data_IF_629299159342
#
_entry.id   IF_629299159342
#
_cell.length_a   1.000
_cell.length_b   1.000
_cell.length_c   1.000
_cell.angle_alpha   90.00
_cell.angle_beta   90.00
_cell.angle_gamma   90.00
#
_symmetry.space_group_name_H-M   'P 1'
#
loop_
_entity.id
_entity.type
_entity.pdbx_description
1 polymer ?
#
# COMPACT_ATOMS: atom_id res chain seq x y z
N UNK A 1 -35.62 9.64 -17.47
CA UNK A 1 -35.69 8.72 -18.82
C UNK A 1 -34.03 8.65 -18.57
N UNK A 2 -33.58 7.44 -18.29
CA UNK A 2 -32.51 7.11 -18.67
C UNK A 2 -31.19 7.56 -17.72
N UNK A 3 -30.54 6.96 -16.52
CA UNK A 3 -29.86 7.19 -16.04
C UNK A 3 -29.08 5.97 -16.60
N UNK A 4 -28.03 6.20 -18.01
CA UNK A 4 -27.49 5.45 -18.56
C UNK A 4 -26.08 5.11 -17.51
N UNK A 5 -26.60 3.53 -17.16
CA UNK A 5 -25.98 2.51 -16.69
C UNK A 5 -24.71 2.60 -16.67
N UNK A 6 -23.56 2.49 -15.20
CA UNK A 6 -22.32 2.72 -15.17
C UNK A 6 -21.97 1.46 -15.60
N UNK A 7 -21.65 1.29 -17.20
CA UNK A 7 -21.80 -0.17 -17.78
C UNK A 7 -19.78 -0.04 -17.22
N UNK A 8 -19.57 -1.13 -16.42
CA UNK A 8 -18.33 -2.51 -16.41
C UNK A 8 -17.40 -1.41 -15.82
N UNK A 9 -17.58 -0.97 -14.23
CA UNK A 9 -16.99 -0.22 -13.59
C UNK A 9 -15.45 -0.60 -13.37
N UNK A 10 -14.50 -0.80 -14.96
CA UNK A 10 -13.02 -1.03 -14.49
C UNK A 10 -12.37 -0.69 -13.16
N UNK A 11 -12.36 -1.77 -12.44
CA UNK A 11 -11.40 -1.82 -11.65
C UNK A 11 -10.24 -0.66 -11.23
N UNK A 12 -10.10 -0.42 -10.32
CA UNK A 12 -8.25 0.31 -10.21
C UNK A 12 -7.52 -0.75 -10.36
N UNK A 13 -6.30 -0.23 -11.35
CA UNK A 13 -5.10 -1.16 -11.27
C UNK A 13 -4.33 -0.62 -11.02
N UNK A 14 -3.48 -1.31 -10.10
CA UNK A 14 -2.50 -0.90 -9.22
C UNK A 14 -1.27 -1.68 -9.79
N UNK A 15 0.10 -1.18 -10.29
CA UNK A 15 1.21 -1.28 -10.08
C UNK A 15 2.37 -1.46 -9.31
N UNK A 16 2.89 -2.07 -9.21
CA UNK A 16 4.15 -1.99 -7.82
C UNK A 16 5.56 -1.67 -8.27
N UNK A 17 5.71 -0.45 -7.75
CA UNK A 17 7.34 0.14 -8.56
C UNK A 17 8.09 0.20 -7.68
N UNK A 18 9.34 -1.15 -7.47
CA UNK A 18 10.37 -1.66 -6.71
C UNK A 18 11.22 -0.78 -6.72
N UNK A 19 11.49 0.21 -8.19
CA UNK A 19 12.68 1.03 -8.24
C UNK A 19 12.01 2.48 -8.15
N UNK A 20 11.42 2.99 -7.56
CA UNK A 20 10.88 4.12 -6.90
C UNK A 20 11.21 4.08 -5.13
N UNK A 21 12.68 4.34 -5.25
CA UNK A 21 13.32 4.29 -3.69
C UNK A 21 13.13 6.25 -3.39
N UNK A 22 13.21 5.90 -1.81
CA UNK A 22 12.75 7.63 -1.66
C UNK A 22 14.18 8.41 -0.54
N UNK A 23 15.21 8.57 -1.41
CA UNK A 23 15.65 9.06 -1.02
C UNK A 23 16.07 10.13 0.62
N UNK A 24 14.61 10.46 0.51
CA UNK A 24 14.81 11.44 1.39
C UNK A 24 14.34 10.66 3.36
N UNK A 25 14.03 9.69 2.98
CA UNK A 25 14.23 8.64 3.84
C UNK A 25 15.69 8.03 4.54
N UNK A 26 17.01 8.15 3.73
CA UNK A 26 17.68 7.50 3.56
C UNK A 26 18.83 8.67 4.16
N UNK A 27 18.78 10.20 4.41
CA UNK A 27 19.50 11.02 4.88
C UNK A 27 19.81 11.29 5.71
N UNK A 28 21.24 11.61 6.23
CA UNK A 28 21.12 11.56 7.75
C UNK A 28 20.45 12.41 8.76
N UNK A 29 19.84 13.22 8.37
CA UNK A 29 19.20 14.31 9.27
C UNK A 29 17.59 13.34 9.51
N UNK A 30 17.15 12.85 8.31
CA UNK A 30 15.62 11.96 8.46
C UNK A 30 16.01 10.82 9.40
N UNK A 31 17.30 10.35 9.05
CA UNK A 31 17.14 9.09 9.79
C UNK A 31 17.99 9.08 11.12
N UNK A 32 18.47 10.66 11.46
CA UNK A 32 18.65 10.65 12.94
C UNK A 32 17.57 10.77 13.88
N UNK A 33 16.85 11.84 13.35
CA UNK A 33 15.50 11.97 13.65
C UNK A 33 14.39 10.59 13.87
N UNK A 34 13.82 9.71 12.32
CA UNK A 34 14.06 8.39 13.07
C UNK A 34 14.55 7.61 13.63
N UNK A 35 15.46 7.86 14.01
CA UNK A 35 15.83 7.08 15.19
C UNK A 35 16.05 7.71 17.09
N UNK A 36 16.04 8.74 16.76
CA UNK A 36 15.07 9.67 17.93
C UNK A 36 13.82 8.69 18.39
N UNK A 37 13.08 8.68 17.87
CA UNK A 37 11.45 8.00 17.81
C UNK A 37 11.58 7.29 17.82
N UNK A 38 12.81 6.03 17.62
CA UNK A 38 12.32 5.08 17.59
C UNK A 38 11.83 4.40 16.72
N UNK A 39 11.94 5.11 15.59
CA UNK A 39 11.03 4.94 14.06
C UNK A 39 11.96 4.29 13.28
N UNK A 40 12.94 4.67 13.51
CA UNK A 40 13.97 3.66 12.29
C UNK A 40 13.98 2.59 11.98
N UNK A 41 13.77 2.03 10.96
CA UNK A 41 13.45 0.58 10.34
C UNK A 41 12.15 -0.25 11.00
N UNK A 42 11.26 0.93 11.34
CA UNK A 42 9.91 0.49 11.57
C UNK A 42 8.73 1.44 10.79
N UNK A 43 9.48 2.23 9.64
CA UNK A 43 8.66 2.93 8.89
C UNK A 43 9.28 2.48 7.46
N UNK A 44 8.63 2.03 6.43
CA UNK A 44 8.44 1.72 4.99
C UNK A 44 7.57 2.26 4.11
N UNK A 45 8.39 2.97 2.89
CA UNK A 45 7.77 3.60 1.94
C UNK A 45 7.63 2.39 0.88
N UNK A 46 6.90 2.45 0.03
CA UNK A 46 6.27 1.75 -1.52
C UNK A 46 6.12 2.48 -2.39
N UNK A 47 6.18 2.58 -3.60
CA UNK A 47 5.42 3.24 -4.46
C UNK A 47 4.36 2.40 -5.32
N UNK A 48 3.16 2.73 -5.26
CA UNK A 48 2.42 2.03 -6.10
C UNK A 48 1.77 3.19 -7.40
N UNK A 49 1.27 2.87 -8.97
CA UNK A 49 0.79 3.79 -9.76
C UNK A 49 0.38 3.05 -10.50
N UNK A 50 -1.34 3.92 -10.62
CA UNK A 50 -2.45 4.17 -11.35
C UNK A 50 -2.49 4.85 -12.58
N UNK A 51 -2.82 4.70 -13.61
CA UNK A 51 -3.36 5.02 -14.67
C UNK A 51 -4.72 5.58 -15.07
N UNK A 52 -5.81 5.01 -14.17
CA UNK A 52 -7.43 5.12 -14.49
C UNK A 52 -7.83 6.79 -13.79
N UNK A 53 -8.89 7.20 -14.25
CA UNK A 53 -9.14 8.57 -13.75
C UNK A 53 -9.82 8.35 -12.70
N UNK A 54 -9.04 9.30 -11.39
CA UNK A 54 -9.45 9.62 -10.22
C UNK A 54 -10.48 10.83 -9.74
N UNK A 55 -11.57 10.18 -9.02
CA UNK A 55 -12.13 11.22 -8.44
C UNK A 55 -12.80 11.30 -7.56
N UNK A 56 -12.55 12.66 -7.06
CA UNK A 56 -12.75 12.71 -5.20
C UNK A 56 -13.66 12.18 -4.86
N UNK A 57 -14.84 11.80 -5.17
CA UNK A 57 -15.96 11.22 -4.07
C UNK A 57 -15.52 9.91 -4.29
N UNK A 58 -14.88 9.48 -5.18
CA UNK A 58 -14.86 7.35 -5.05
C UNK A 58 -13.45 7.59 -4.37
N UNK A 59 -13.21 8.26 -3.55
CA UNK A 59 -12.03 8.16 -2.55
C UNK A 59 -11.95 6.41 -1.69
N UNK A 60 -13.17 6.36 -1.27
CA UNK A 60 -13.41 5.49 -0.67
C UNK A 60 -13.48 4.23 -1.05
N UNK A 61 -14.37 4.20 -2.16
CA UNK A 61 -14.24 2.94 -3.50
C UNK A 61 -12.62 2.38 -4.04
N UNK A 62 -11.39 3.91 -4.32
CA UNK A 62 -9.79 3.79 -4.48
C UNK A 62 -9.59 2.87 -3.09
N UNK A 63 -9.48 3.26 -1.95
CA UNK A 63 -8.88 2.34 -1.01
C UNK A 63 -9.35 1.42 -0.80
N UNK A 64 -10.70 1.23 -0.96
CA UNK A 64 -10.84 -0.33 -1.15
C UNK A 64 -10.44 -1.34 -2.08
N UNK A 65 -10.67 -0.61 -3.20
CA UNK A 65 -9.95 -1.61 -4.35
C UNK A 65 -7.96 -1.90 -4.08
N UNK A 66 -7.50 -0.72 -3.84
CA UNK A 66 -6.13 -1.14 -3.24
C UNK A 66 -5.70 -2.25 -2.83
N UNK A 67 -6.65 -2.23 -1.28
CA UNK A 67 -6.32 -3.63 -0.68
C UNK A 67 -6.59 -4.82 -0.82
N UNK A 68 -7.75 -4.53 -2.37
CA UNK A 68 -8.26 -5.89 -2.71
C UNK A 68 -7.34 -6.06 -4.12
N UNK A 69 -6.33 -5.36 -4.29
CA UNK A 69 -5.88 -5.86 -5.79
C UNK A 69 -5.13 -6.88 -5.19
N UNK A 70 -4.57 -7.79 -6.58
CA UNK A 70 -3.76 -8.83 -6.40
C UNK A 70 -2.64 -8.66 -6.74
N UNK A 71 -2.07 -7.36 -7.36
CA UNK A 71 -0.97 -6.73 -7.04
C UNK A 71 -0.29 -6.19 -5.80
N UNK A 72 -1.22 -5.32 -5.15
CA UNK A 72 -1.12 -4.99 -3.61
C UNK A 72 -0.82 -6.11 -2.80
N UNK A 73 -1.74 -6.73 -2.62
CA UNK A 73 -1.92 -7.83 -1.52
C UNK A 73 -0.51 -8.46 -1.17
N UNK A 74 0.36 -8.99 -2.60
CA UNK A 74 1.92 -10.20 -2.23
C UNK A 74 2.67 -8.91 -1.91
N UNK A 75 2.50 -7.70 -2.41
CA UNK A 75 3.88 -6.55 -2.43
C UNK A 75 4.02 -5.77 -1.46
N UNK A 76 2.66 -4.94 -0.62
CA UNK A 76 2.63 -4.37 0.70
C UNK A 76 2.69 -4.89 1.53
N UNK A 77 3.99 -4.24 2.54
CA UNK A 77 4.81 -4.76 3.22
C UNK A 77 4.10 -4.17 4.89
N UNK A 78 4.17 -5.00 5.57
CA UNK A 78 3.48 -5.03 6.79
C UNK A 78 4.32 -4.90 7.96
N UNK A 79 4.61 -4.05 8.82
CA UNK A 79 5.61 -4.49 9.82
C UNK A 79 4.64 -5.64 10.75
N UNK A 80 5.39 -6.90 11.16
CA UNK A 80 4.94 -7.58 12.22
C UNK A 80 5.29 -7.18 13.58
N UNK A 81 4.13 -7.14 14.54
CA UNK A 81 4.23 -6.81 15.73
C UNK A 81 4.90 -8.34 17.03
N UNK A 82 5.06 -9.34 16.00
CA UNK A 82 5.51 -10.69 17.02
C UNK A 82 6.64 -10.82 16.50
N UNK A 83 7.31 -10.37 15.60
CA UNK A 83 8.77 -10.69 15.07
C UNK A 83 9.43 -9.62 14.52
N UNK A 84 8.61 -7.96 14.64
CA UNK A 84 9.55 -7.20 13.99
C UNK A 84 10.09 -7.21 13.10
N UNK A 85 9.34 -8.46 12.35
CA UNK A 85 9.81 -8.28 10.94
C UNK A 85 9.10 -7.85 10.04
N UNK A 86 9.52 -7.44 8.60
CA UNK A 86 8.76 -6.84 7.53
C UNK A 86 8.21 -8.10 6.53
N UNK A 87 6.90 -8.38 6.86
CA UNK A 87 6.20 -9.76 5.76
C UNK A 87 5.20 -8.83 4.94
N UNK A 88 4.87 -9.28 3.63
CA UNK A 88 3.85 -9.20 3.03
C UNK A 88 2.06 -9.34 3.82
N UNK A 89 1.56 -8.06 3.54
CA UNK A 89 -0.22 -8.09 3.58
C UNK A 89 -0.64 -9.78 3.06
N UNK A 90 -0.31 -10.55 2.17
CA UNK A 90 -0.63 -12.11 1.65
C UNK A 90 -0.56 -12.75 2.47
N UNK A 91 1.10 -12.70 3.05
CA UNK A 91 1.35 -13.51 4.17
C UNK A 91 0.20 -13.58 5.70
N UNK A 92 0.53 -12.51 6.11
CA UNK A 92 -0.43 -11.99 7.25
C UNK A 92 -1.84 -12.45 7.05
N UNK A 93 -2.24 -12.71 5.99
CA UNK A 93 -3.95 -13.00 5.90
C UNK A 93 -3.97 -14.68 5.45
N UNK A 94 -2.90 -15.13 5.10
CA UNK A 94 -2.67 -16.24 5.42
C UNK A 94 -2.30 -17.11 7.02
N UNK A 95 -1.70 -16.17 7.38
CA UNK A 95 -1.73 -16.88 9.72
C UNK A 95 -2.61 -16.30 10.26
N UNK A 96 -3.32 -15.13 9.95
CA UNK A 96 -4.92 -15.30 10.61
C UNK A 96 -5.75 -15.86 10.76
N UNK A 97 -5.81 -16.73 9.16
CA UNK A 97 -6.93 -17.97 9.28
C UNK A 97 -6.47 -19.55 10.52
N UNK A 98 -5.45 -18.87 11.02
CA UNK A 98 -5.33 -20.35 12.00
C UNK A 98 -5.58 -20.41 13.89
N UNK A 99 -6.58 -19.16 13.61
CA UNK A 99 -7.11 -19.11 15.26
C UNK A 99 -8.17 -19.42 15.53
#
# INVERSE_FOLDING_TARGET
>A
MAAGEPGDLGGYYFRFLPQKTFQSLSTPETTSRLRQWSMLGRIKVQAFGFDQTFQAYRKDDFVMAFFKDPNVIPNLKLLSDSSGQWITLGFASGRLRKI
#
